data_IF_907129379800
#
_entry.id   IF_907129379800
#
_cell.length_a   1.000
_cell.length_b   1.000
_cell.length_c   1.000
_cell.angle_alpha   90.00
_cell.angle_beta   90.00
_cell.angle_gamma   90.00
#
_symmetry.space_group_name_H-M   'P 1'
#
loop_
_entity.id
_entity.type
_entity.pdbx_description
1 polymer ?
#
# COMPACT_ATOMS: atom_id res chain seq x y z
N UNK A 1 42.48 37.95 12.60
CA UNK A 1 41.34 37.44 11.67
C UNK A 1 40.04 37.58 12.81
N UNK A 2 39.36 38.55 12.98
CA UNK A 2 38.38 38.64 13.64
C UNK A 2 37.49 37.99 12.64
N UNK A 3 36.52 36.68 13.22
CA UNK A 3 35.75 36.50 12.54
C UNK A 3 34.23 37.45 12.26
N UNK A 4 33.32 37.30 11.12
CA UNK A 4 32.47 38.21 10.50
C UNK A 4 31.60 38.23 11.74
N UNK A 5 31.72 39.19 12.58
CA UNK A 5 30.69 39.00 13.68
C UNK A 5 28.69 39.48 13.49
N UNK A 6 28.60 38.51 12.67
CA UNK A 6 27.37 38.20 12.38
C UNK A 6 25.90 38.94 13.46
N UNK A 7 25.38 40.11 12.96
CA UNK A 7 24.44 40.89 14.30
C UNK A 7 23.84 39.96 15.04
N UNK A 8 24.25 39.73 16.37
CA UNK A 8 23.63 39.36 17.43
C UNK A 8 21.97 39.74 17.96
N UNK A 9 21.31 38.92 18.01
CA UNK A 9 19.86 39.54 18.31
C UNK A 9 19.77 38.72 19.63
N UNK A 10 18.51 39.48 20.35
CA UNK A 10 17.90 39.21 21.90
C UNK A 10 16.87 37.77 20.82
N UNK A 11 16.66 36.75 22.11
CA UNK A 11 15.53 35.62 21.77
C UNK A 11 14.32 36.05 21.50
N UNK A 12 13.87 37.32 22.29
CA UNK A 12 12.09 37.99 22.06
C UNK A 12 12.34 38.58 21.00
N UNK A 13 13.79 39.01 19.77
CA UNK A 13 13.55 39.89 18.57
C UNK A 13 13.81 38.99 17.76
N UNK A 14 14.17 37.59 17.38
CA UNK A 14 14.58 36.69 16.73
C UNK A 14 13.01 36.10 16.77
N UNK A 15 12.46 35.68 17.71
CA UNK A 15 11.23 35.00 17.78
C UNK A 15 9.91 36.20 16.98
N UNK A 16 9.94 37.56 17.22
CA UNK A 16 9.26 38.10 16.21
C UNK A 16 9.63 38.25 14.98
N UNK A 17 11.13 38.22 14.40
CA UNK A 17 11.37 37.88 13.13
C UNK A 17 11.61 36.33 12.16
N UNK A 18 11.33 35.63 13.23
CA UNK A 18 11.18 34.41 12.86
C UNK A 18 9.41 33.51 12.91
N UNK A 19 9.07 34.83 13.16
CA UNK A 19 7.14 34.08 13.75
C UNK A 19 7.39 32.81 15.02
N UNK A 20 8.33 32.45 15.27
CA UNK A 20 8.41 31.39 16.30
C UNK A 20 8.37 32.34 17.66
N UNK A 21 7.82 31.05 18.93
CA UNK A 21 8.17 31.89 20.29
C UNK A 21 9.38 31.79 21.08
N UNK A 22 9.83 32.56 21.69
CA UNK A 22 10.94 32.77 22.28
C UNK A 22 11.49 32.06 23.05
N UNK A 23 10.61 30.69 23.88
CA UNK A 23 10.67 29.63 24.27
C UNK A 23 11.27 28.75 23.17
N UNK A 24 11.04 28.42 21.97
CA UNK A 24 11.53 27.58 21.05
C UNK A 24 12.51 28.07 20.76
N UNK A 25 13.19 29.38 20.65
CA UNK A 25 14.20 29.91 20.34
C UNK A 25 15.39 29.28 21.10
N UNK A 26 15.15 30.22 22.26
CA UNK A 26 15.62 29.27 23.38
C UNK A 26 15.96 28.12 23.58
N UNK A 27 15.24 27.33 23.23
CA UNK A 27 15.27 25.62 22.80
C UNK A 27 16.22 25.39 22.11
N UNK A 28 16.36 26.33 20.53
CA UNK A 28 16.97 26.05 19.77
C UNK A 28 18.41 26.56 20.05
N UNK A 29 18.46 27.16 20.64
CA UNK A 29 20.06 27.96 21.28
C UNK A 29 20.22 26.69 22.06
N UNK A 30 19.73 26.03 22.76
CA UNK A 30 20.17 25.24 24.21
C UNK A 30 20.38 23.78 23.49
N UNK A 31 19.70 23.27 22.10
CA UNK A 31 20.14 22.54 21.80
C UNK A 31 21.38 22.37 20.74
N UNK A 32 21.89 23.86 20.13
CA UNK A 32 23.06 23.61 19.04
C UNK A 32 22.50 23.82 17.83
N UNK A 33 20.92 24.08 17.74
CA UNK A 33 20.70 23.91 16.32
C UNK A 33 20.74 25.24 15.70
N UNK A 34 20.84 26.38 16.27
CA UNK A 34 21.39 27.90 16.34
C UNK A 34 22.42 28.13 16.70
N UNK A 35 22.85 28.96 15.98
CA UNK A 35 24.25 29.60 17.07
C UNK A 35 24.41 30.63 18.01
N UNK A 36 24.10 30.53 18.86
CA UNK A 36 23.55 31.77 20.39
C UNK A 36 24.94 31.46 21.02
N UNK A 37 24.91 32.80 21.74
CA UNK A 37 25.65 32.98 23.25
C UNK A 37 24.54 33.16 24.08
N UNK A 38 25.10 32.54 25.15
CA UNK A 38 24.38 33.45 26.79
C UNK A 38 25.01 34.68 27.15
N UNK A 39 24.65 35.86 27.46
CA UNK A 39 25.12 36.74 27.65
C UNK A 39 24.39 37.36 29.12
N UNK A 40 24.84 37.75 30.39
CA UNK A 40 23.97 38.20 31.07
C UNK A 40 22.69 37.96 31.61
N UNK A 41 22.38 36.44 31.57
CA UNK A 41 21.35 35.42 31.15
C UNK A 41 20.73 35.50 30.20
N UNK A 42 20.82 36.23 29.44
CA UNK A 42 19.75 36.21 28.20
C UNK A 42 20.58 35.58 26.97
N UNK A 43 19.89 34.96 26.23
CA UNK A 43 20.32 34.68 25.15
C UNK A 43 20.25 35.52 23.76
N UNK A 44 21.49 35.66 23.39
CA UNK A 44 22.05 36.22 22.04
C UNK A 44 21.82 35.14 21.13
N UNK A 45 21.40 35.79 19.83
CA UNK A 45 21.04 34.36 18.74
C UNK A 45 22.03 35.50 17.52
N UNK A 46 22.57 34.32 16.85
CA UNK A 46 22.81 34.36 15.66
C UNK A 46 21.84 35.01 14.38
N UNK A 47 22.33 36.26 13.80
CA UNK A 47 20.88 36.44 13.05
C UNK A 47 21.27 35.30 11.89
N UNK A 48 22.42 35.24 10.86
CA UNK A 48 22.33 34.55 9.71
C UNK A 48 22.21 33.12 10.35
N UNK A 49 22.64 32.46 11.37
CA UNK A 49 22.99 30.87 11.58
C UNK A 49 21.09 31.05 11.81
N UNK A 50 20.19 32.17 12.30
CA UNK A 50 18.61 31.79 12.14
C UNK A 50 17.84 32.07 11.31
N UNK A 51 18.62 32.60 10.29
CA UNK A 51 18.10 32.68 8.64
C UNK A 51 18.34 31.33 8.30
N UNK A 52 19.49 30.89 8.08
CA UNK A 52 19.82 29.80 7.72
C UNK A 52 19.10 28.38 8.11
N UNK A 53 18.83 28.41 9.42
CA UNK A 53 17.86 27.13 10.12
C UNK A 53 16.32 27.63 9.26
N UNK A 54 15.78 28.72 9.20
CA UNK A 54 14.45 29.40 8.26
C UNK A 54 14.90 28.50 6.97
N UNK A 55 15.33 28.61 6.64
CA UNK A 55 15.53 28.21 4.95
C UNK A 55 15.92 27.14 4.95
N UNK A 56 16.69 26.01 5.58
CA UNK A 56 16.64 24.78 5.47
C UNK A 56 14.99 23.97 6.29
N UNK A 57 14.44 24.62 7.65
CA UNK A 57 12.75 24.25 7.75
C UNK A 57 12.07 24.13 6.45
N UNK A 58 11.94 25.32 5.59
CA UNK A 58 10.64 25.61 4.49
C UNK A 58 11.37 24.93 3.55
N UNK A 59 12.75 24.20 2.95
CA UNK A 59 12.52 23.24 2.32
C UNK A 59 12.80 22.19 2.70
N UNK A 60 12.55 21.72 3.66
CA UNK A 60 12.38 20.27 4.32
C UNK A 60 10.94 20.27 4.01
N UNK A 61 9.91 21.45 4.21
CA UNK A 61 8.44 21.36 4.40
C UNK A 61 8.24 21.01 3.10
N UNK A 62 8.67 21.90 2.00
CA UNK A 62 8.33 21.98 0.69
C UNK A 62 9.08 20.71 0.07
N UNK A 63 10.05 20.29 0.39
CA UNK A 63 10.42 18.37 -0.18
C UNK A 63 9.25 17.69 0.47
N UNK A 64 8.87 17.84 1.56
CA UNK A 64 7.83 16.91 2.15
C UNK A 64 6.45 16.99 1.48
N UNK A 65 5.80 18.14 1.14
CA UNK A 65 4.86 18.22 0.50
C UNK A 65 4.88 17.72 -0.82
N UNK A 66 5.68 18.03 -1.96
CA UNK A 66 5.89 17.06 -3.00
C UNK A 66 5.92 15.56 -2.83
N UNK A 67 6.69 14.87 -1.92
CA UNK A 67 6.58 13.65 -1.69
C UNK A 67 5.23 13.36 -1.19
N UNK A 68 4.88 13.70 -0.03
CA UNK A 68 3.04 13.29 0.20
C UNK A 68 2.15 13.39 -1.16
N UNK A 69 2.34 14.45 -1.96
CA UNK A 69 1.54 14.55 -3.11
C UNK A 69 1.72 13.71 -4.14
N UNK A 70 3.10 13.23 -3.86
CA UNK A 70 3.45 12.01 -4.89
C UNK A 70 2.33 10.88 -4.27
N UNK A 71 2.85 10.32 -3.15
CA UNK A 71 2.52 9.47 -2.42
C UNK A 71 0.81 8.95 -2.45
N UNK A 72 0.46 10.40 -1.93
CA UNK A 72 -1.48 10.13 -2.94
C UNK A 72 -1.55 10.06 -3.64
N UNK A 73 -1.00 10.70 -4.94
CA UNK A 73 -0.85 9.54 -6.54
C UNK A 73 -0.97 8.65 -6.53
N UNK A 74 -0.05 7.86 -5.89
CA UNK A 74 0.48 6.38 -6.41
C UNK A 74 -0.71 5.78 -5.34
N UNK A 75 -1.20 5.99 -4.21
CA UNK A 75 -2.04 5.16 -3.40
C UNK A 75 -3.70 5.16 -4.29
N UNK A 76 -4.10 6.50 -5.05
CA UNK A 76 -5.73 6.05 -5.64
C UNK A 76 -5.79 5.44 -6.79
N UNK A 77 -4.30 4.31 -6.95
CA UNK A 77 -4.99 3.22 -7.87
C UNK A 77 -5.19 1.81 -7.06
N UNK A 78 -4.56 1.70 -5.26
CA UNK A 78 -4.42 0.53 -4.69
C UNK A 78 -5.69 0.53 -3.68
N UNK A 79 -6.41 1.79 -3.95
CA UNK A 79 -8.11 1.50 -3.49
C UNK A 79 -8.64 1.22 -4.77
N UNK A 80 -8.59 2.24 -5.83
CA UNK A 80 -9.56 1.78 -7.07
C UNK A 80 -9.74 0.41 -6.84
N UNK A 81 -8.62 -0.28 -7.47
CA UNK A 81 -8.14 -2.04 -7.92
C UNK A 81 -9.02 -2.83 -7.29
N UNK A 82 -9.19 -2.51 -5.76
CA UNK A 82 -9.97 -3.25 -4.85
C UNK A 82 -11.25 -3.49 -5.41
N UNK A 83 -11.49 -2.68 -5.99
CA UNK A 83 -13.17 -2.59 -6.22
C UNK A 83 -13.15 -3.78 -7.40
N UNK A 84 -12.57 -2.92 -8.04
CA UNK A 84 -12.97 -3.89 -9.85
C UNK A 84 -12.63 -5.30 -10.07
N UNK A 85 -11.88 -5.87 -8.62
CA UNK A 85 -11.65 -7.87 -8.59
C UNK A 85 -12.69 -7.93 -7.89
N UNK A 86 -13.42 -7.68 -7.02
CA UNK A 86 -14.48 -7.90 -6.39
C UNK A 86 -15.51 -8.16 -7.45
N UNK A 87 -15.58 -7.38 -8.34
CA UNK A 87 -17.55 -7.03 -9.36
C UNK A 87 -17.38 -8.08 -10.50
N UNK A 88 -15.75 -8.13 -10.99
CA UNK A 88 -15.93 -8.75 -12.13
C UNK A 88 -15.59 -10.53 -11.71
N UNK A 89 -15.00 -10.85 -10.22
CA UNK A 89 -15.17 -12.21 -9.75
C UNK A 89 -16.78 -12.50 -9.41
N UNK A 90 -17.21 -11.50 -8.89
CA UNK A 90 -18.60 -11.67 -8.62
C UNK A 90 -19.46 -12.17 -10.27
N UNK A 91 -19.52 -11.39 -11.07
CA UNK A 91 -20.44 -11.36 -12.22
C UNK A 91 -19.82 -12.62 -12.63
N UNK A 92 -19.05 -12.89 -13.18
CA UNK A 92 -17.98 -13.96 -14.01
C UNK A 92 -18.66 -15.37 -12.78
N UNK A 93 -18.88 -15.29 -11.65
CA UNK A 93 -18.94 -16.88 -10.82
C UNK A 93 -20.77 -16.28 -10.75
N UNK A 94 -21.56 -15.63 -10.83
CA UNK A 94 -22.95 -15.67 -11.48
C UNK A 94 -23.01 -16.41 -12.39
N UNK A 95 -22.51 -15.70 -13.39
CA UNK A 95 -22.65 -16.25 -14.75
C UNK A 95 -22.28 -17.72 -14.95
N UNK A 96 -21.26 -18.23 -14.90
CA UNK A 96 -21.05 -19.66 -14.58
C UNK A 96 -22.11 -20.68 -13.89
N UNK A 97 -22.25 -20.32 -12.54
CA UNK A 97 -23.75 -20.55 -12.06
C UNK A 97 -24.80 -20.74 -12.61
N UNK A 98 -25.24 -19.53 -13.49
CA UNK A 98 -26.17 -19.74 -14.49
C UNK A 98 -26.21 -20.59 -15.75
N UNK A 99 -25.09 -20.54 -16.13
CA UNK A 99 -24.99 -21.24 -17.40
C UNK A 99 -24.94 -23.31 -16.85
N UNK A 100 -24.33 -23.56 -15.52
CA UNK A 100 -24.44 -24.47 -15.22
C UNK A 100 -25.87 -25.10 -14.92
N UNK A 101 -26.80 -24.42 -14.34
CA UNK A 101 -27.93 -24.51 -13.90
C UNK A 101 -28.73 -24.56 -15.53
N UNK A 102 -28.77 -23.64 -16.25
CA UNK A 102 -29.21 -23.90 -17.97
C UNK A 102 -28.71 -25.37 -18.23
N UNK A 103 -27.87 -25.49 -18.04
CA UNK A 103 -27.00 -26.56 -18.33
C UNK A 103 -27.99 -27.73 -17.75
N UNK A 104 -28.13 -27.70 -16.53
CA UNK A 104 -28.87 -28.93 -15.63
C UNK A 104 -30.18 -29.09 -15.86
N UNK A 105 -30.85 -27.76 -16.51
CA UNK A 105 -32.45 -27.74 -16.70
C UNK A 105 -32.63 -28.09 -18.38
N UNK A 106 -31.48 -28.16 -19.47
CA UNK A 106 -31.55 -28.97 -20.14
C UNK A 106 -31.16 -30.30 -20.66
N UNK A 107 -30.35 -30.77 -19.05
CA UNK A 107 -30.30 -32.13 -19.14
C UNK A 107 -31.65 -32.77 -18.65
N UNK A 108 -32.37 -32.07 -17.68
CA UNK A 108 -33.73 -32.16 -17.24
C UNK A 108 -34.45 -33.28 -17.95
N UNK A 109 -34.49 -33.84 -18.61
CA UNK A 109 -35.42 -35.15 -19.72
C UNK A 109 -34.77 -36.20 -19.70
N UNK A 110 -33.64 -36.29 -19.44
CA UNK A 110 -32.68 -37.91 -20.13
C UNK A 110 -33.01 -38.82 -18.67
N UNK A 111 -33.84 -38.62 -17.29
CA UNK A 111 -33.29 -38.92 -16.39
C UNK A 111 -34.53 -39.99 -15.36
N UNK A 112 -35.00 -39.43 -16.70
CA UNK A 112 -36.82 -40.30 -16.15
C UNK A 112 -37.44 -41.52 -16.57
N UNK A 113 -36.45 -41.98 -17.56
CA UNK A 113 -36.88 -43.21 -19.00
C UNK A 113 -35.87 -44.36 -18.73
N UNK A 114 -35.71 -44.78 -17.46
CA UNK A 114 -34.56 -45.94 -17.75
C UNK A 114 -34.67 -46.70 -16.56
N UNK A 115 -36.31 -47.20 -16.22
CA UNK A 115 -36.79 -47.77 -15.19
C UNK A 115 -37.47 -48.60 -16.18
N UNK A 116 -36.57 -50.40 -15.86
CA UNK A 116 -37.26 -51.62 -16.89
C UNK A 116 -36.12 -51.57 -18.16
N UNK A 117 -35.74 -52.76 -18.69
CA UNK A 117 -35.45 -53.37 -19.57
C UNK A 117 -33.70 -52.86 -19.92
N UNK A 118 -33.05 -53.65 -19.09
CA UNK A 118 -31.62 -54.23 -19.70
C UNK A 118 -30.56 -54.83 -18.27
N UNK A 119 -31.72 -55.88 -17.24
CA UNK A 119 -30.75 -56.79 -16.75
C UNK A 119 -30.71 -58.03 -17.07
N UNK A 120 -30.41 -58.06 -18.54
CA UNK A 120 -29.78 -59.27 -19.30
C UNK A 120 -29.08 -58.33 -20.39
N UNK A 121 -27.83 -59.23 -20.72
CA UNK A 121 -27.10 -58.74 -21.49
C UNK A 121 -26.14 -57.49 -21.52
N UNK A 122 -25.29 -56.64 -20.40
CA UNK A 122 -23.68 -56.58 -20.58
C UNK A 122 -22.94 -56.64 -19.55
N UNK A 123 -23.18 -57.91 -18.78
CA UNK A 123 -21.93 -58.26 -17.84
C UNK A 123 -20.92 -58.74 -18.63
N UNK A 124 -19.76 -58.55 -18.66
CA UNK A 124 -18.43 -58.66 -19.27
C UNK A 124 -17.99 -57.72 -20.36
N UNK A 125 -17.81 -56.38 -20.01
CA UNK A 125 -16.59 -55.92 -20.60
C UNK A 125 -16.19 -54.23 -20.08
N UNK A 126 -15.09 -55.04 -18.97
CA UNK A 126 -13.72 -53.90 -18.61
C UNK A 126 -14.06 -52.41 -17.84
N UNK A 127 -14.42 -52.56 -16.77
CA UNK A 127 -14.08 -51.21 -16.02
C UNK A 127 -12.16 -51.25 -15.41
N UNK A 128 -11.93 -51.32 -16.44
CA UNK A 128 -10.34 -51.15 -16.25
C UNK A 128 -9.43 -50.97 -17.52
N UNK A 129 -9.89 -49.93 -18.35
CA UNK A 129 -8.92 -49.45 -18.98
C UNK A 129 -8.71 -47.94 -19.36
N UNK A 130 -9.45 -47.12 -18.87
CA UNK A 130 -9.20 -45.75 -19.32
C UNK A 130 -8.01 -44.83 -18.18
N UNK A 131 -6.95 -45.20 -18.89
CA UNK A 131 -5.93 -44.84 -18.01
C UNK A 131 -6.07 -43.11 -18.29
N UNK A 132 -5.60 -42.06 -17.25
CA UNK A 132 -6.22 -41.12 -17.00
C UNK A 132 -4.92 -40.37 -18.05
N UNK A 133 -5.24 -39.21 -18.96
CA UNK A 133 -4.23 -38.69 -19.77
C UNK A 133 -2.53 -38.37 -18.42
N UNK A 134 -1.61 -38.29 -19.53
CA UNK A 134 -0.45 -38.09 -18.55
C UNK A 134 -0.39 -37.10 -17.77
N UNK A 135 -1.04 -35.77 -18.20
CA UNK A 135 -1.06 -34.49 -17.49
C UNK A 135 -1.33 -34.64 -16.19
N UNK A 136 -2.73 -35.53 -16.44
CA UNK A 136 -3.34 -35.72 -14.74
C UNK A 136 -2.62 -35.69 -13.96
N UNK A 137 -1.63 -37.28 -14.23
CA UNK A 137 -0.74 -37.70 -13.08
C UNK A 137 0.53 -36.74 -13.18
N UNK A 138 0.88 -36.21 -14.15
CA UNK A 138 1.92 -34.79 -13.79
C UNK A 138 1.87 -33.61 -12.80
N UNK A 139 0.07 -33.30 -13.28
CA UNK A 139 -0.39 -32.25 -12.09
C UNK A 139 -0.79 -32.72 -10.54
N UNK A 140 -0.89 -33.70 -10.46
CA UNK A 140 -1.34 -34.51 -9.11
C UNK A 140 0.02 -34.78 -8.57
N UNK A 141 1.26 -35.38 -9.21
CA UNK A 141 2.52 -35.41 -8.60
C UNK A 141 3.10 -33.88 -8.16
N UNK A 142 2.85 -32.72 -8.79
CA UNK A 142 3.65 -31.61 -8.89
C UNK A 142 2.79 -30.79 -7.64
N UNK A 143 1.83 -30.84 -7.33
CA UNK A 143 0.35 -30.54 -6.07
C UNK A 143 0.82 -31.08 -5.10
N UNK A 144 1.17 -32.59 -5.13
CA UNK A 144 1.39 -33.38 -3.79
C UNK A 144 3.04 -32.99 -3.21
N UNK A 145 4.06 -32.30 -4.04
CA UNK A 145 4.85 -32.68 -3.59
C UNK A 145 5.52 -30.70 -3.19
N UNK A 146 4.58 -30.21 -3.36
CA UNK A 146 5.39 -28.67 -3.25
C UNK A 146 5.04 -28.50 -1.64
N UNK A 147 5.71 -28.05 -0.68
CA UNK A 147 5.90 -27.84 0.81
C UNK A 147 4.64 -26.34 1.44
#
# INVERSE_FOLDING_TARGET
MDAPTAPLITSSRAARESGYTSDYINRLCRSGDIAARKEGGQWLVDQDSLSRFLFEQERRKRQRRVELARERRASYWRDRMRFVRLTLGGVLGLALLCLVALAMLNSGTQFAEHRDESVALVATADIRSQSLPAFVHDAIAHWLSMP
#
